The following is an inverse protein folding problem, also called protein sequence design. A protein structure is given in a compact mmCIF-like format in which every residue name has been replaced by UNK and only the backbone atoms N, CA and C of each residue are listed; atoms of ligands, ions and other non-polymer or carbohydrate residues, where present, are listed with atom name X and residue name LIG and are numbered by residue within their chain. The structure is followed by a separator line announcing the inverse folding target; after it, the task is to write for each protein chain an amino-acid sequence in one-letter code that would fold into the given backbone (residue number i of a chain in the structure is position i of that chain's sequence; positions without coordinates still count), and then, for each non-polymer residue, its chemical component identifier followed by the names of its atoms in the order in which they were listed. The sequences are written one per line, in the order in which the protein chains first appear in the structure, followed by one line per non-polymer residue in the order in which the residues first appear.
data_IF_713353310651
#
_entry.id   IF_713353310651
#
_cell.length_a   1.000
_cell.length_b   1.000
_cell.length_c   1.000
_cell.angle_alpha   90.00
_cell.angle_beta   90.00
_cell.angle_gamma   90.00
#
_symmetry.space_group_name_H-M   'P 1'
#
loop_
_entity.id
_entity.type
_entity.pdbx_description
1 polymer ?
#
# COMPACT_ATOMS: atom_id res chain seq x y z
N UNK A 1 -40.23 -6.18 -2.94
CA UNK A 1 -39.10 -6.14 -4.18
C UNK A 1 -40.71 -6.58 -4.83
N UNK A 2 -40.73 -6.01 -6.46
CA UNK A 2 -41.89 -5.98 -7.33
C UNK A 2 -41.56 -7.42 -7.91
N UNK A 3 -42.86 -8.26 -8.08
CA UNK A 3 -42.67 -9.64 -8.97
C UNK A 3 -41.68 -10.10 -10.12
N UNK A 4 -41.50 -8.74 -11.15
CA UNK A 4 -40.48 -9.03 -11.78
C UNK A 4 -39.39 -8.75 -11.83
N UNK A 5 -38.84 -8.00 -10.71
CA UNK A 5 -37.35 -7.90 -9.94
C UNK A 5 -36.91 -9.01 -9.43
N UNK A 6 -37.49 -9.73 -8.72
CA UNK A 6 -37.58 -10.76 -7.64
C UNK A 6 -37.29 -12.15 -8.55
N UNK A 7 -37.76 -12.31 -9.88
CA UNK A 7 -37.58 -13.17 -11.13
C UNK A 7 -36.26 -12.95 -11.64
N UNK A 8 -36.04 -11.95 -11.71
CA UNK A 8 -34.79 -11.01 -12.21
C UNK A 8 -33.92 -11.81 -11.89
N UNK A 9 -33.86 -11.15 -9.78
CA UNK A 9 -32.92 -11.67 -9.42
C UNK A 9 -32.97 -13.08 -9.05
N UNK A 10 -33.80 -13.97 -9.24
CA UNK A 10 -34.13 -15.07 -8.91
C UNK A 10 -33.30 -16.04 -9.88
N UNK A 11 -33.22 -15.38 -11.01
CA UNK A 11 -32.46 -15.61 -12.45
C UNK A 11 -31.33 -15.60 -12.57
N UNK A 12 -30.44 -14.37 -12.04
CA UNK A 12 -29.14 -13.71 -11.44
C UNK A 12 -28.52 -14.86 -10.59
N UNK A 13 -28.90 -14.97 -9.29
CA UNK A 13 -29.09 -15.99 -8.56
C UNK A 13 -29.11 -17.43 -8.46
N UNK A 14 -29.30 -17.36 -9.68
CA UNK A 14 -29.80 -19.26 -10.04
C UNK A 14 -28.07 -19.55 -9.76
N UNK A 15 -28.33 -20.86 -9.40
CA UNK A 15 -26.94 -21.77 -9.71
C UNK A 15 -26.18 -21.81 -11.41
N UNK A 16 -27.17 -21.80 -12.06
CA UNK A 16 -26.70 -22.24 -13.46
C UNK A 16 -27.03 -20.66 -14.01
N UNK A 17 -26.14 -20.54 -15.21
CA UNK A 17 -25.72 -19.30 -16.24
C UNK A 17 -26.70 -18.39 -16.20
N UNK A 18 -27.41 -17.44 -16.17
CA UNK A 18 -28.53 -16.84 -16.84
C UNK A 18 -28.74 -16.84 -18.36
N UNK A 19 -29.56 -17.33 -18.47
CA UNK A 19 -29.95 -17.44 -20.06
C UNK A 19 -30.01 -15.61 -20.63
N UNK A 20 -29.25 -15.29 -21.73
CA UNK A 20 -29.37 -14.09 -22.17
C UNK A 20 -31.02 -13.79 -22.80
N UNK A 21 -31.34 -14.39 -23.28
CA UNK A 21 -32.29 -14.68 -24.08
C UNK A 21 -33.43 -14.56 -23.10
N UNK A 22 -33.90 -14.88 -21.66
CA UNK A 22 -34.55 -15.93 -21.05
C UNK A 22 -34.40 -14.54 -20.25
N UNK A 23 -33.74 -13.31 -19.63
CA UNK A 23 -33.76 -12.15 -19.17
C UNK A 23 -34.20 -11.22 -20.35
N UNK A 24 -34.16 -11.38 -21.74
CA UNK A 24 -34.45 -10.01 -22.35
C UNK A 24 -35.79 -10.34 -22.54
N UNK A 25 -36.48 -11.98 -22.68
CA UNK A 25 -37.71 -12.21 -22.66
C UNK A 25 -38.74 -11.75 -21.33
N UNK A 26 -38.21 -12.09 -19.87
CA UNK A 26 -38.25 -11.66 -18.86
C UNK A 26 -38.43 -9.99 -19.02
N UNK A 27 -37.46 -9.25 -19.20
CA UNK A 27 -37.83 -7.82 -19.37
C UNK A 27 -38.61 -7.03 -20.49
N UNK A 28 -38.67 -8.03 -21.81
CA UNK A 28 -39.19 -7.84 -23.03
C UNK A 28 -40.85 -7.19 -23.29
N UNK A 29 -41.43 -8.30 -21.93
CA UNK A 29 -42.82 -8.48 -21.24
C UNK A 29 -43.96 -7.37 -21.42
N UNK A 30 -43.87 -6.27 -22.27
CA UNK A 30 -45.04 -5.44 -22.70
C UNK A 30 -45.41 -4.33 -21.32
N UNK A 31 -44.85 -4.40 -20.68
CA UNK A 31 -44.86 -2.61 -19.85
C UNK A 31 -43.62 -2.42 -19.57
N UNK A 32 -43.51 -1.45 -19.70
CA UNK A 32 -42.11 -0.22 -19.42
C UNK A 32 -41.93 -0.87 -17.89
N UNK A 33 -40.94 -1.92 -17.66
CA UNK A 33 -40.05 -1.89 -16.30
C UNK A 33 -39.13 -1.10 -16.48
N UNK A 34 -39.19 0.54 -15.64
CA UNK A 34 -38.40 1.36 -15.75
C UNK A 34 -37.58 0.82 -14.95
N UNK A 35 -36.75 0.12 -15.14
CA UNK A 35 -35.51 -0.11 -14.15
C UNK A 35 -34.61 0.73 -13.20
N UNK A 36 -35.16 1.95 -14.07
CA UNK A 36 -34.68 3.46 -13.05
C UNK A 36 -35.79 3.69 -11.75
N UNK A 37 -36.73 3.36 -12.45
CA UNK A 37 -37.76 3.97 -11.26
C UNK A 37 -37.65 2.86 -9.84
N UNK A 38 -37.02 2.13 -9.83
CA UNK A 38 -36.18 0.96 -9.08
C UNK A 38 -35.41 1.78 -8.14
N UNK A 39 -34.63 2.52 -8.77
CA UNK A 39 -33.19 3.37 -8.14
C UNK A 39 -33.33 4.23 -6.97
N UNK A 40 -34.92 4.91 -7.19
CA UNK A 40 -35.10 6.08 -6.10
C UNK A 40 -35.65 5.64 -4.80
N UNK A 41 -35.78 4.08 -4.95
CA UNK A 41 -36.59 3.89 -3.64
C UNK A 41 -35.79 2.68 -3.17
N UNK A 42 -35.65 2.84 -1.70
CA UNK A 42 -34.32 1.89 -1.09
C UNK A 42 -35.26 0.71 -0.85
N UNK A 43 -35.78 0.15 -1.76
CA UNK A 43 -36.26 -1.54 -1.56
C UNK A 43 -35.94 -2.23 -2.69
N UNK A 44 -35.43 -2.12 -4.10
CA UNK A 44 -35.24 -2.85 -5.28
C UNK A 44 -33.22 -3.35 -5.48
N UNK A 45 -33.08 -2.91 -4.34
CA UNK A 45 -31.08 -3.49 -4.37
C UNK A 45 -31.60 -4.67 -3.52
N UNK A 46 -30.96 -5.79 -3.76
CA UNK A 46 -30.36 -7.25 -3.00
C UNK A 46 -29.03 -6.59 -2.65
N UNK A 47 -29.28 -6.25 -0.84
CA UNK A 47 -27.77 -6.07 -0.11
C UNK A 47 -27.13 -5.10 -0.44
N UNK A 48 -28.38 -3.77 -1.51
CA UNK A 48 -27.60 -2.41 -1.55
C UNK A 48 -26.97 -2.37 -2.82
N UNK A 49 -27.37 -3.75 -3.94
CA UNK A 49 -27.06 -3.59 -5.01
C UNK A 49 -27.80 -3.41 -5.83
N UNK A 50 -27.62 -2.93 -7.82
CA UNK A 50 -28.67 -3.12 -8.55
C UNK A 50 -28.61 -3.81 -9.21
N UNK A 51 -29.13 -4.65 -10.12
CA UNK A 51 -28.91 -6.18 -10.79
C UNK A 51 -27.74 -5.79 -11.79
N UNK A 52 -27.83 -4.71 -12.28
CA UNK A 52 -26.74 -4.16 -13.30
C UNK A 52 -25.16 -4.59 -12.12
N UNK A 53 -25.23 -3.79 -11.28
CA UNK A 53 -23.82 -4.00 -10.22
C UNK A 53 -23.36 -4.94 -10.10
N UNK A 54 -24.31 -6.16 -9.48
CA UNK A 54 -24.47 -7.01 -9.02
C UNK A 54 -23.70 -8.27 -10.09
N UNK A 55 -24.25 -8.05 -11.50
CA UNK A 55 -23.79 -9.12 -12.75
C UNK A 55 -22.36 -8.50 -13.17
N UNK A 56 -22.03 -7.07 -12.71
CA UNK A 56 -20.67 -6.48 -12.75
C UNK A 56 -19.55 -7.06 -11.60
N UNK A 57 -20.08 -7.05 -10.55
CA UNK A 57 -19.72 -7.42 -9.23
C UNK A 57 -19.35 -8.80 -9.05
N UNK A 58 -20.10 -9.83 -9.71
CA UNK A 58 -20.11 -11.53 -9.19
C UNK A 58 -19.56 -12.24 -10.73
N UNK A 59 -18.96 -11.08 -11.45
CA UNK A 59 -18.48 -12.15 -12.93
C UNK A 59 -19.62 -13.09 -13.04
N UNK A 60 -20.76 -13.03 -13.28
CA UNK A 60 -21.80 -14.12 -13.66
C UNK A 60 -20.99 -14.66 -15.15
N UNK A 61 -21.14 -16.07 -15.33
CA UNK A 61 -20.89 -16.35 -16.65
C UNK A 61 -21.69 -15.90 -17.83
N UNK A 62 -21.14 -14.99 -18.56
CA UNK A 62 -21.64 -14.28 -19.86
C UNK A 62 -22.46 -12.88 -19.31
N UNK A 63 -21.53 -12.25 -18.63
CA UNK A 63 -22.43 -10.96 -18.10
C UNK A 63 -22.10 -10.13 -18.82
N UNK A 64 -21.54 -10.15 -19.79
CA UNK A 64 -20.62 -8.86 -20.96
C UNK A 64 -22.21 -8.88 -21.66
N UNK A 65 -23.13 -10.06 -21.91
CA UNK A 65 -24.56 -10.22 -22.76
C UNK A 65 -25.16 -9.92 -21.90
N UNK A 66 -25.33 -10.16 -20.29
CA UNK A 66 -26.62 -9.88 -19.52
C UNK A 66 -26.64 -8.32 -18.70
N UNK A 67 -25.13 -8.03 -19.03
CA UNK A 67 -25.41 -6.34 -18.87
C UNK A 67 -26.09 -5.95 -19.54
N UNK A 68 -25.52 -6.42 -20.75
CA UNK A 68 -26.43 -5.50 -22.54
C UNK A 68 -27.77 -5.68 -22.15
N UNK A 69 -28.34 -6.75 -21.79
CA UNK A 69 -29.63 -6.97 -21.86
C UNK A 69 -30.20 -5.87 -20.74
N UNK A 70 -29.56 -5.65 -19.75
CA UNK A 70 -30.00 -4.64 -18.81
C UNK A 70 -30.28 -3.49 -18.92
N UNK A 71 -28.67 -3.17 -19.41
CA UNK A 71 -28.32 -1.42 -19.98
C UNK A 71 -29.77 -1.26 -21.25
N UNK A 72 -30.12 -2.40 -21.73
CA UNK A 72 -31.09 -2.43 -23.04
C UNK A 72 -32.69 -1.95 -22.59
N UNK A 73 -32.71 -2.58 -21.01
CA UNK A 73 -33.92 -2.53 -20.57
C UNK A 73 -33.70 -1.39 -19.91
N UNK A 74 -33.64 -0.05 -19.78
CA UNK A 74 -32.91 1.01 -19.06
C UNK A 74 -31.57 1.39 -17.28
N UNK A 75 -31.52 -0.23 -17.42
CA UNK A 75 -30.14 -0.32 -16.61
C UNK A 75 -29.32 0.86 -16.52
N UNK A 76 -29.75 2.06 -15.61
CA UNK A 76 -28.56 2.96 -15.51
C UNK A 76 -27.06 2.56 -15.29
N UNK A 77 -26.28 2.61 -16.11
CA UNK A 77 -24.76 2.24 -15.68
C UNK A 77 -23.85 3.09 -14.62
N UNK A 78 -24.89 4.09 -14.46
CA UNK A 78 -24.29 5.66 -13.84
C UNK A 78 -24.95 5.07 -12.30
N UNK A 79 -25.64 4.50 -12.32
CA UNK A 79 -26.57 4.28 -10.75
C UNK A 79 -25.90 3.75 -9.62
N UNK A 80 -24.54 2.81 -10.15
CA UNK A 80 -23.37 2.34 -8.82
C UNK A 80 -22.11 3.38 -9.01
N UNK A 81 -22.44 4.95 -9.58
CA UNK A 81 -21.15 5.62 -10.05
C UNK A 81 -20.06 5.09 -10.75
N UNK A 82 -19.01 5.78 -10.11
CA UNK A 82 -17.77 4.93 -10.71
C UNK A 82 -16.88 4.03 -10.17
N UNK A 83 -18.20 3.12 -9.33
CA UNK A 83 -17.95 2.04 -8.86
C UNK A 83 -18.44 0.72 -9.97
N UNK A 84 -19.27 1.07 -10.81
CA UNK A 84 -19.58 0.22 -11.96
C UNK A 84 -18.54 -0.40 -12.88
N UNK A 85 -18.05 0.54 -13.29
CA UNK A 85 -16.42 0.77 -13.99
C UNK A 85 -15.60 -0.39 -13.39
N UNK A 86 -15.17 0.18 -11.88
CA UNK A 86 -14.16 -0.64 -11.23
C UNK A 86 -14.72 -1.79 -10.59
N UNK A 87 -15.77 -1.99 -10.63
CA UNK A 87 -16.26 -3.20 -10.03
C UNK A 87 -16.37 -4.30 -10.85
N UNK A 88 -16.57 -4.04 -12.40
CA UNK A 88 -16.40 -4.88 -13.66
C UNK A 88 -14.95 -5.33 -13.53
N UNK A 89 -13.79 -4.42 -13.44
CA UNK A 89 -12.43 -5.08 -13.40
C UNK A 89 -12.09 -5.30 -12.28
N UNK A 90 -12.80 -5.50 -11.36
CA UNK A 90 -12.22 -5.63 -10.10
C UNK A 90 -13.06 -7.22 -9.80
N UNK A 91 -13.59 -8.07 -10.24
CA UNK A 91 -14.04 -9.00 -9.71
C UNK A 91 -14.01 -9.85 -11.14
N UNK A 92 -13.57 -9.72 -12.27
CA UNK A 92 -13.07 -10.55 -13.34
C UNK A 92 -12.35 -11.47 -13.14
N UNK A 93 -12.47 -13.05 -12.66
CA UNK A 93 -11.69 -13.80 -12.10
C UNK A 93 -10.26 -13.97 -12.78
N UNK A 94 -8.85 -14.59 -12.19
CA UNK A 94 -7.75 -14.37 -13.07
C UNK A 94 -8.20 -15.24 -14.14
N UNK A 95 -7.10 -15.27 -15.11
CA UNK A 95 -6.83 -16.05 -16.69
C UNK A 95 -6.97 -17.67 -15.87
N UNK A 96 -6.73 -18.28 -14.73
CA UNK A 96 -6.85 -19.55 -14.35
C UNK A 96 -8.06 -20.51 -13.85
N UNK A 97 -9.28 -19.09 -13.83
CA UNK A 97 -10.44 -19.46 -13.41
C UNK A 97 -11.31 -20.01 -14.46
N UNK A 98 -12.05 -21.14 -14.51
CA UNK A 98 -13.34 -21.36 -15.28
C UNK A 98 -14.21 -20.29 -16.08
N UNK A 99 -14.22 -19.18 -15.10
CA UNK A 99 -14.93 -17.98 -15.73
C UNK A 99 -14.19 -16.98 -15.82
N UNK A 100 -13.46 -16.99 -16.76
CA UNK A 100 -12.25 -15.89 -16.43
C UNK A 100 -13.11 -15.57 -17.96
N UNK A 101 -12.88 -14.00 -18.31
CA UNK A 101 -13.42 -12.92 -19.21
C UNK A 101 -12.60 -12.50 -20.01
N UNK A 102 -12.46 -13.24 -21.43
CA UNK A 102 -11.61 -12.45 -22.00
C UNK A 102 -11.20 -10.88 -22.05
N UNK A 103 -10.37 -10.57 -21.84
CA UNK A 103 -10.03 -8.61 -21.94
C UNK A 103 -10.84 -8.29 -23.31
N UNK A 104 -10.71 -8.92 -23.98
CA UNK A 104 -11.70 -8.17 -25.69
C UNK A 104 -13.38 -8.04 -25.16
N UNK A 105 -13.77 -9.16 -24.39
CA UNK A 105 -15.57 -8.75 -23.99
C UNK A 105 -15.10 -7.44 -22.74
N UNK A 106 -14.59 -7.81 -22.07
CA UNK A 106 -14.51 -6.86 -21.06
C UNK A 106 -13.94 -5.09 -21.63
N UNK A 107 -13.32 -5.73 -22.43
CA UNK A 107 -13.05 -3.67 -23.29
C UNK A 107 -14.53 -3.01 -23.55
N UNK A 108 -15.07 -4.58 -24.67
CA UNK A 108 -16.42 -3.98 -25.43
C UNK A 108 -16.98 -3.99 -24.20
N UNK A 109 -17.29 -4.23 -23.17
CA UNK A 109 -18.42 -3.96 -22.33
C UNK A 109 -18.06 -2.49 -21.79
N UNK A 110 -16.68 -2.31 -21.09
CA UNK A 110 -16.42 -1.28 -20.57
C UNK A 110 -16.41 0.22 -21.83
N UNK A 111 -16.50 0.06 -22.67
CA UNK A 111 -16.94 0.67 -24.21
C UNK A 111 -18.33 0.85 -24.18
N UNK A 112 -19.26 -0.17 -23.96
CA UNK A 112 -20.53 0.72 -23.97
C UNK A 112 -21.26 1.02 -22.59
N UNK A 113 -20.27 0.93 -21.40
CA UNK A 113 -20.70 1.61 -20.25
C UNK A 113 -20.01 2.69 -20.45
N UNK A 114 -19.33 3.26 -20.90
CA UNK A 114 -18.78 4.79 -21.28
C UNK A 114 -19.87 5.60 -22.20
N UNK A 115 -20.02 4.51 -23.46
CA UNK A 115 -20.91 5.23 -24.53
C UNK A 115 -22.51 5.77 -23.76
N UNK A 116 -22.75 4.14 -22.76
CA UNK A 116 -24.24 4.98 -21.69
C UNK A 116 -23.88 5.90 -20.82
N UNK A 117 -22.95 6.13 -20.22
CA UNK A 117 -22.66 7.31 -19.40
C UNK A 117 -22.13 8.45 -19.48
N UNK A 118 -21.79 8.85 -20.81
CA UNK A 118 -21.72 10.15 -21.76
C UNK A 118 -23.05 10.43 -22.23
N UNK A 119 -24.36 9.37 -22.27
CA UNK A 119 -25.70 10.07 -22.77
C UNK A 119 -26.12 10.86 -21.08
N UNK A 120 -25.60 10.25 -19.82
CA UNK A 120 -25.97 10.49 -18.56
C UNK A 120 -25.15 10.68 -17.68
N UNK A 121 -23.94 11.92 -17.74
CA UNK A 121 -23.63 12.02 -16.98
C UNK A 121 -23.78 12.39 -15.67
N UNK A 122 -22.78 11.49 -14.44
CA UNK A 122 -22.79 11.25 -13.57
C UNK A 122 -23.53 12.12 -12.46
N UNK A 123 -24.56 12.40 -11.34
CA UNK A 123 -24.71 13.22 -10.49
C UNK A 123 -23.46 13.04 -10.10
N UNK A 124 -23.11 14.25 -9.24
CA UNK A 124 -21.21 14.59 -8.68
C UNK A 124 -21.35 13.74 -7.44
N UNK A 125 -19.93 13.07 -7.64
CA UNK A 125 -20.08 11.63 -6.95
C UNK A 125 -20.36 12.30 -5.29
N UNK A 126 -21.32 11.13 -4.66
CA UNK A 126 -21.97 11.86 -3.45
C UNK A 126 -20.56 11.70 -2.61
N UNK A 127 -20.20 12.65 -1.98
CA UNK A 127 -19.36 12.89 -1.04
C UNK A 127 -18.83 11.93 0.37
N UNK A 128 -19.40 10.75 -0.02
CA UNK A 128 -18.94 9.72 0.77
C UNK A 128 -18.56 8.52 0.42
N UNK A 129 -18.36 7.83 -0.85
CA UNK A 129 -17.26 6.93 -1.60
C UNK A 129 -15.97 7.42 -1.32
N UNK A 130 -15.83 7.23 0.14
CA UNK A 130 -14.33 6.55 0.45
C UNK A 130 -13.66 6.07 -0.04
N UNK A 131 -14.06 4.97 -0.79
CA UNK A 131 -13.44 4.08 -1.49
C UNK A 131 -13.53 4.62 -3.25
N UNK A 132 -13.37 5.83 -3.36
CA UNK A 132 -13.91 6.01 -5.38
C UNK A 132 -12.84 5.26 -6.01
N UNK A 133 -12.50 4.12 -6.46
CA UNK A 133 -11.34 3.06 -6.62
C UNK A 133 -11.57 3.64 -8.12
N UNK A 134 -10.58 3.92 -8.46
CA UNK A 134 -10.35 4.65 -9.87
C UNK A 134 -10.46 3.42 -11.05
N UNK A 135 -11.07 3.37 -12.49
CA UNK A 135 -11.20 1.91 -13.19
C UNK A 135 -9.97 2.02 -14.03
N UNK A 136 -9.17 2.88 -14.11
CA UNK A 136 -7.61 2.56 -14.85
C UNK A 136 -6.42 1.96 -13.43
N UNK A 137 -6.62 2.18 -12.03
CA UNK A 137 -6.29 1.38 -11.26
C UNK A 137 -6.86 -0.41 -11.03
N UNK A 138 -8.08 -0.36 -11.57
CA UNK A 138 -8.48 -1.72 -11.00
C UNK A 138 -8.10 -2.51 -12.15
N UNK A 139 -7.91 -1.68 -14.03
CA UNK A 139 -7.84 -2.47 -15.00
C UNK A 139 -6.21 -2.88 -14.72
N UNK A 140 -5.62 -2.41 -14.76
CA UNK A 140 -4.24 -2.63 -14.01
C UNK A 140 -3.81 -3.32 -13.17
N UNK A 141 -4.32 -3.30 -11.92
CA UNK A 141 -4.49 -4.63 -10.79
C UNK A 141 -4.78 -6.14 -11.89
N UNK A 142 -5.90 -6.06 -12.73
CA UNK A 142 -5.93 -6.76 -13.19
C UNK A 142 -5.59 -7.79 -14.54
N UNK A 143 -4.12 -6.65 -14.72
CA UNK A 143 -4.04 -7.01 -16.15
C UNK A 143 -4.84 -6.84 -17.20
N UNK A 144 -5.65 -5.94 -17.16
CA UNK A 144 -7.20 -5.80 -18.68
C UNK A 144 -6.36 -4.62 -19.28
N UNK A 145 -5.06 -5.02 -20.30
CA UNK A 145 -4.55 -3.98 -21.15
C UNK A 145 -5.65 -3.17 -21.79
N UNK A 146 -6.82 -4.17 -22.81
CA UNK A 146 -7.31 -3.74 -23.59
C UNK A 146 -8.70 -2.54 -22.97
N UNK A 147 -9.42 -3.11 -21.37
CA UNK A 147 -9.74 -2.09 -21.17
C UNK A 147 -9.27 -1.24 -20.97
N UNK A 148 -7.77 -1.07 -20.36
CA UNK A 148 -7.07 0.39 -19.34
C UNK A 148 -7.06 1.22 -21.02
N UNK A 149 -6.95 0.54 -22.20
CA UNK A 149 -6.74 1.32 -23.35
C UNK A 149 -7.91 2.32 -23.98
N UNK A 150 -9.30 1.46 -23.67
CA UNK A 150 -10.59 2.12 -23.75
C UNK A 150 -10.86 3.13 -22.69
N UNK A 151 -10.51 2.99 -21.23
CA UNK A 151 -10.31 4.57 -20.41
C UNK A 151 -9.47 5.30 -20.53
N UNK A 152 -8.67 5.14 -21.51
CA UNK A 152 -7.16 6.25 -21.17
C UNK A 152 -7.87 6.82 -22.49
N UNK A 153 -8.01 6.08 -23.34
CA UNK A 153 -9.26 7.04 -24.93
C UNK A 153 -10.57 7.62 -23.93
N UNK A 154 -10.84 7.01 -23.30
CA UNK A 154 -12.40 7.99 -22.91
C UNK A 154 -12.02 9.23 -21.72
N UNK A 155 -10.60 9.33 -21.83
CA UNK A 155 -10.32 10.48 -20.75
C UNK A 155 -9.76 10.32 -19.16
N UNK A 156 -10.09 8.67 -18.88
CA UNK A 156 -10.01 8.88 -17.40
C UNK A 156 -8.68 8.79 -17.27
N UNK A 157 -8.55 9.54 -15.91
CA UNK A 157 -7.14 9.66 -15.19
C UNK A 157 -6.43 8.09 -15.08
N UNK A 158 -5.17 8.16 -15.13
CA UNK A 158 -4.38 6.99 -14.51
C UNK A 158 -4.20 7.51 -12.92
N UNK A 159 -4.39 6.82 -12.26
CA UNK A 159 -3.67 6.84 -10.95
C UNK A 159 -2.24 7.10 -10.51
N UNK A 160 -1.86 7.77 -10.14
CA UNK A 160 -0.11 7.67 -9.38
C UNK A 160 0.58 6.32 -9.01
N UNK A 161 -0.35 5.43 -8.18
CA UNK A 161 0.31 4.21 -8.29
C UNK A 161 -0.05 3.20 -8.94
N UNK A 162 -0.32 3.53 -10.26
CA UNK A 162 -0.69 2.61 -11.24
C UNK A 162 0.46 1.90 -11.56
N UNK A 163 1.97 2.55 -11.56
CA UNK A 163 3.19 1.57 -11.89
C UNK A 163 3.07 0.51 -10.66
N UNK A 164 2.87 1.16 -9.34
CA UNK A 164 3.41 0.27 -7.83
C UNK A 164 2.54 -1.07 -8.62
N UNK A 165 1.17 -0.74 -8.81
CA UNK A 165 0.37 -1.86 -9.14
C UNK A 165 0.98 -3.46 -10.61
N UNK A 166 1.41 -2.07 -11.20
CA UNK A 166 1.51 -3.49 -12.45
C UNK A 166 3.17 -3.79 -11.84
N UNK A 167 3.60 -3.70 -11.17
CA UNK A 167 5.22 -4.23 -10.46
C UNK A 167 4.52 -4.97 -9.31
N UNK A 168 3.62 -5.10 -9.26
CA UNK A 168 2.84 -5.86 -7.77
C UNK A 168 2.82 -7.25 -8.48
N UNK A 169 3.43 -8.20 -8.35
CA UNK A 169 3.56 -9.58 -8.99
C UNK A 169 2.46 -9.77 -9.66
N UNK A 170 1.94 -9.99 -10.57
CA UNK A 170 0.86 -11.01 -11.86
C UNK A 170 1.79 -11.48 -13.22
N UNK A 171 2.86 -12.10 -12.68
CA UNK A 171 3.49 -12.79 -13.69
C UNK A 171 4.15 -12.20 -14.74
N UNK A 172 4.23 -12.79 -16.01
CA UNK A 172 4.55 -12.52 -17.54
C UNK A 172 3.65 -11.22 -17.80
N UNK A 173 2.28 -11.70 -17.36
CA UNK A 173 1.87 -10.30 -18.66
C UNK A 173 2.11 -9.27 -17.80
N UNK A 174 2.47 -8.31 -16.62
CA UNK A 174 2.90 -7.55 -16.10
C UNK A 174 3.87 -6.54 -16.97
N UNK A 175 4.86 -7.27 -17.59
CA UNK A 175 5.85 -6.60 -18.59
C UNK A 175 5.55 -5.84 -19.58
N UNK A 176 4.43 -6.54 -20.53
CA UNK A 176 4.20 -5.66 -21.38
C UNK A 176 2.97 -4.23 -21.45
N UNK A 177 2.41 -4.73 -19.92
CA UNK A 177 1.26 -3.61 -19.65
C UNK A 177 2.21 -1.99 -18.59
N UNK A 178 3.28 -3.25 -18.14
CA UNK A 178 4.18 -1.93 -17.70
C UNK A 178 5.14 -0.88 -18.57
N UNK A 179 5.74 -1.58 -20.05
CA UNK A 179 5.97 -0.97 -21.09
C UNK A 179 5.38 -0.16 -21.82
N UNK A 180 3.57 -0.54 -21.78
CA UNK A 180 2.48 0.07 -22.58
C UNK A 180 2.67 1.30 -21.48
N UNK A 181 2.39 0.81 -20.12
CA UNK A 181 1.94 2.23 -19.45
C UNK A 181 3.28 3.17 -19.87
N UNK A 182 4.41 2.98 -19.72
CA UNK A 182 5.77 3.85 -19.65
C UNK A 182 5.89 4.55 -21.11
N UNK A 183 4.90 4.05 -22.11
CA UNK A 183 5.36 4.73 -22.88
C UNK A 183 3.81 5.79 -23.35
N UNK A 184 3.40 6.24 -22.16
CA UNK A 184 2.53 6.73 -22.25
C UNK A 184 2.68 8.10 -21.93
N UNK A 185 3.17 9.25 -22.60
CA UNK A 185 3.37 10.64 -22.38
C UNK A 185 2.74 11.43 -20.98
N UNK A 186 1.58 11.09 -20.99
CA UNK A 186 0.81 12.14 -20.07
C UNK A 186 0.13 11.71 -19.00
N UNK A 187 1.17 10.79 -18.43
CA UNK A 187 0.77 9.77 -17.15
C UNK A 187 1.32 10.67 -16.30
N UNK A 188 0.82 11.48 -14.76
CA UNK A 188 1.87 11.46 -13.44
C UNK A 188 1.85 10.13 -12.98
N UNK A 189 3.57 9.70 -12.87
CA UNK A 189 3.79 8.66 -12.32
C UNK A 189 3.90 9.13 -11.00
N UNK A 190 3.57 8.05 -9.93
CA UNK A 190 4.10 8.06 -8.69
C UNK A 190 5.84 7.06 -8.63
N UNK A 191 6.98 7.60 -8.54
CA UNK A 191 7.67 6.39 -8.80
C UNK A 191 8.16 6.11 -7.11
N UNK A 192 7.73 7.18 -6.52
CA UNK A 192 7.97 6.26 -4.89
C UNK A 192 8.06 5.16 -4.33
N UNK A 193 8.48 4.26 -4.04
CA UNK A 193 8.10 2.68 -3.69
C UNK A 193 8.28 2.28 -5.10
N UNK A 194 8.19 2.68 -6.24
CA UNK A 194 7.95 1.45 -7.64
C UNK A 194 8.74 0.77 -7.16
N UNK A 195 10.33 1.01 -7.25
CA UNK A 195 11.70 -0.01 -7.73
C UNK A 195 11.62 -0.96 -6.18
N UNK A 196 11.04 -0.47 -5.30
CA UNK A 196 11.16 -1.09 -4.01
C UNK A 196 10.16 -2.02 -3.80
N UNK A 197 8.52 -1.86 -4.48
CA UNK A 197 7.73 -2.86 -4.41
C UNK A 197 7.87 -4.20 -5.16
N UNK A 198 8.76 -3.66 -6.40
CA UNK A 198 9.54 -4.56 -7.68
C UNK A 198 10.29 -5.63 -6.62
N UNK A 199 11.06 -5.09 -6.27
CA UNK A 199 12.02 -5.73 -5.25
C UNK A 199 12.10 -6.75 -4.06
N UNK A 200 11.36 -5.78 -3.42
CA UNK A 200 10.87 -6.18 -1.95
C UNK A 200 9.38 -7.70 -2.14
N UNK A 201 9.65 -8.99 -1.79
CA UNK A 201 8.92 -9.84 -1.76
C UNK A 201 7.73 -8.90 -1.52
N UNK A 202 6.88 -9.30 -2.24
CA UNK A 202 5.25 -9.48 -2.33
C UNK A 202 5.26 -10.65 -1.06
N UNK A 203 3.88 -10.08 -0.31
CA UNK A 203 3.36 -11.01 0.80
C UNK A 203 3.54 -12.42 0.12
N UNK A 204 4.39 -13.26 1.22
CA UNK A 204 4.63 -15.18 0.85
C UNK A 204 3.47 -15.57 0.57
N UNK A 205 1.71 -15.08 0.66
CA UNK A 205 0.96 -15.89 -0.21
C UNK A 205 0.74 -15.69 -1.15
N UNK A 206 1.31 -14.82 -1.80
CA UNK A 206 0.90 -13.87 -3.09
C UNK A 206 2.15 -15.18 -4.38
N UNK A 207 3.17 -15.12 -3.61
CA UNK A 207 4.20 -15.81 -3.95
C UNK A 207 4.05 -17.45 -4.56
N UNK A 208 3.34 -17.96 -3.91
CA UNK A 208 3.41 -19.21 -3.71
C UNK A 208 2.09 -20.17 -5.04
N UNK A 209 0.91 -19.08 -5.35
CA UNK A 209 -0.19 -18.64 -6.08
C UNK A 209 -0.02 -17.99 -7.42
N UNK A 210 0.92 -17.06 -7.93
CA UNK A 210 1.23 -16.23 -9.10
C UNK A 210 2.42 -16.48 -9.46
N UNK A 211 3.59 -17.46 -8.52
CA UNK A 211 5.14 -17.40 -9.16
C UNK A 211 5.86 -16.53 -9.81
N UNK A 212 6.56 -16.04 -8.99
CA UNK A 212 7.51 -15.21 -9.11
C UNK A 212 8.67 -15.97 -10.11
N UNK A 213 8.11 -15.39 -11.04
CA UNK A 213 9.42 -15.55 -12.66
C UNK A 213 10.44 -14.47 -12.57
N UNK A 214 11.66 -15.22 -11.58
CA UNK A 214 13.09 -14.10 -11.73
C UNK A 214 13.16 -13.03 -13.02
N UNK A 215 12.90 -14.03 -13.79
CA UNK A 215 13.37 -13.46 -15.32
C UNK A 215 12.45 -12.20 -15.86
N UNK A 216 10.90 -12.35 -15.18
CA UNK A 216 10.24 -11.32 -15.46
C UNK A 216 10.42 -10.22 -14.57
N UNK A 217 10.87 -10.64 -13.33
CA UNK A 217 11.10 -9.24 -12.37
C UNK A 217 12.02 -8.54 -12.99
N UNK A 218 13.42 -9.20 -13.54
CA UNK A 218 14.69 -8.46 -14.02
C UNK A 218 14.27 -7.89 -15.24
N UNK A 219 13.75 -8.38 -15.97
CA UNK A 219 12.84 -7.65 -17.32
C UNK A 219 12.35 -6.55 -17.04
N UNK A 220 11.39 -6.32 -15.79
CA UNK A 220 10.57 -5.39 -15.78
C UNK A 220 11.49 -4.10 -15.21
N UNK A 221 12.77 -4.75 -14.23
CA UNK A 221 13.44 -3.70 -13.21
C UNK A 221 14.00 -3.38 -14.28
N UNK A 222 14.69 -3.80 -15.99
CA UNK A 222 15.69 -3.42 -16.41
C UNK A 222 14.85 -2.56 -17.43
N UNK A 223 13.18 -2.50 -17.36
CA UNK A 223 12.68 -1.50 -18.06
C UNK A 223 12.56 -0.37 -17.64
N UNK A 224 12.32 -0.71 -16.16
CA UNK A 224 12.44 0.79 -15.03
C UNK A 224 13.20 1.29 -15.47
N UNK A 225 14.61 1.13 -15.18
CA UNK A 225 16.16 1.43 -15.26
C UNK A 225 16.45 2.32 -16.32
N UNK A 226 16.04 1.63 -17.36
CA UNK A 226 15.47 2.50 -18.59
C UNK A 226 15.11 3.69 -19.32
N UNK A 227 14.03 4.04 -18.10
CA UNK A 227 12.61 5.17 -18.55
C UNK A 227 13.67 6.52 -17.69
N UNK A 228 13.39 7.41 -19.00
CA UNK A 228 14.77 8.61 -18.19
C UNK A 228 13.95 9.12 -17.01
N UNK A 229 12.95 8.97 -16.18
CA UNK A 229 12.35 9.80 -15.47
C UNK A 229 12.49 8.54 -14.02
N UNK A 230 13.16 7.87 -14.17
CA UNK A 230 13.00 6.44 -12.98
C UNK A 230 13.78 6.93 -12.22
N UNK A 231 13.16 7.14 -10.85
CA UNK A 231 13.74 7.36 -9.55
C UNK A 231 15.24 7.19 -9.01
N UNK A 232 15.68 7.86 -8.25
CA UNK A 232 17.34 7.20 -7.83
C UNK A 232 17.19 5.42 -7.30
N UNK A 233 17.86 5.23 -8.14
CA UNK A 233 18.49 3.49 -7.84
C UNK A 233 17.92 3.27 -6.31
N UNK A 234 18.93 4.45 -5.13
CA UNK A 234 19.51 4.67 -4.22
C UNK A 234 18.42 5.15 -2.93
N UNK A 235 17.47 5.63 -3.74
CA UNK A 235 15.95 6.32 -2.47
C UNK A 235 15.84 4.95 -1.92
N UNK A 236 15.53 5.86 -0.85
CA UNK A 236 15.25 4.47 0.68
C UNK A 236 13.41 4.50 0.39
N UNK A 237 12.88 3.61 0.40
CA UNK A 237 11.81 3.42 0.62
C UNK A 237 10.59 3.86 1.95
N UNK A 238 10.22 4.97 1.86
CA UNK A 238 9.82 5.26 3.74
C UNK A 238 9.27 4.67 4.60
N UNK A 239 8.45 3.55 3.78
CA UNK A 239 8.04 2.34 5.03
C UNK A 239 8.98 1.61 5.70
N UNK A 240 9.90 1.29 4.81
CA UNK A 240 10.99 0.37 4.91
C UNK A 240 11.94 0.63 5.71
N UNK A 241 12.61 1.96 5.26
CA UNK A 241 13.91 2.09 5.19
C UNK A 241 15.20 1.50 4.30
N UNK A 242 14.24 0.94 3.40
CA UNK A 242 15.19 -0.40 2.46
C UNK A 242 15.30 0.31 1.14
N UNK A 243 16.71 0.46 0.44
CA UNK A 243 16.75 0.97 -0.88
C UNK A 243 16.76 -0.21 -1.96
N UNK A 244 16.17 -0.36 -3.42
CA UNK A 244 16.39 -1.32 -3.93
C UNK A 244 17.24 -2.94 -3.44
N UNK A 245 18.32 -2.44 -3.42
CA UNK A 245 19.85 -3.23 -3.24
C UNK A 245 19.32 -3.74 -1.91
N UNK A 246 18.97 -3.05 -1.33
CA UNK A 246 19.09 -3.51 0.41
C UNK A 246 17.53 -4.42 0.27
N UNK A 247 16.34 -4.27 -0.43
CA UNK A 247 15.67 -5.12 -0.42
C UNK A 247 15.81 -6.89 -0.79
N UNK A 248 16.09 -6.75 -1.93
CA UNK A 248 16.96 -7.71 -2.81
C UNK A 248 17.80 -8.61 -1.67
N UNK A 249 18.96 -8.18 -0.93
CA UNK A 249 19.35 -8.87 0.24
C UNK A 249 18.84 -8.73 1.21
N UNK A 250 17.92 -8.63 1.57
CA UNK A 250 16.95 -8.76 2.50
C UNK A 250 16.28 -10.54 2.57
N UNK A 251 16.35 -11.22 4.08
CA UNK A 251 15.51 -12.35 4.21
C UNK A 251 14.22 -11.83 4.22
N UNK A 252 13.78 -13.09 3.21
CA UNK A 252 12.02 -12.82 3.21
C UNK A 252 11.81 -13.78 4.23
N UNK A 253 10.17 -13.46 5.12
CA UNK A 253 9.79 -14.34 6.00
C UNK A 253 9.12 -15.04 4.98
N UNK A 254 9.00 -16.10 4.58
CA UNK A 254 8.33 -17.30 4.14
C UNK A 254 7.83 -17.38 5.41
N UNK A 255 6.61 -17.37 5.61
CA UNK A 255 5.24 -17.98 6.78
C UNK A 255 5.80 -18.37 8.03
N UNK A 256 4.95 -18.89 8.79
CA UNK A 256 5.13 -19.27 9.77
C UNK A 256 5.92 -20.55 10.41
N UNK A 257 6.82 -20.77 9.73
CA UNK A 257 7.50 -21.97 9.78
C UNK A 257 9.01 -21.05 9.93
N UNK A 258 9.97 -20.87 11.19
CA UNK A 258 10.98 -20.25 11.27
C UNK A 258 11.78 -20.99 10.85
N UNK A 259 12.29 -21.89 10.40
CA UNK A 259 13.08 -22.65 10.07
C UNK A 259 13.88 -22.73 8.66
N UNK A 260 12.99 -22.05 7.67
CA UNK A 260 13.74 -22.31 6.54
C UNK A 260 13.73 -20.40 5.42
N UNK A 261 14.14 -19.92 6.56
CA UNK A 261 14.38 -18.49 5.76
C UNK A 261 15.52 -18.96 4.36
N UNK A 262 15.08 -19.16 3.58
CA UNK A 262 15.55 -18.55 2.17
C UNK A 262 15.80 -17.52 2.14
N UNK A 263 17.07 -16.25 1.66
CA UNK A 263 16.72 -15.16 1.20
C UNK A 263 16.51 -15.45 -0.38
N UNK A 264 15.64 -14.35 -0.23
CA UNK A 264 15.18 -13.71 -1.81
C UNK A 264 15.57 -14.17 -3.12
N UNK A 265 16.39 -15.22 -3.28
CA UNK A 265 17.31 -15.44 -4.59
C UNK A 265 16.51 -15.99 -5.74
N UNK A 266 15.40 -15.93 -5.70
CA UNK A 266 14.75 -15.99 -6.63
C UNK A 266 14.92 -15.14 -7.76
N UNK A 267 15.46 -13.67 -7.12
CA UNK A 267 15.70 -12.87 -7.94
C UNK A 267 17.18 -12.22 -7.90
N UNK A 268 17.92 -13.15 -8.39
CA UNK A 268 19.67 -13.23 -8.94
C UNK A 268 19.63 -12.12 -9.98
N UNK A 269 18.78 -12.48 -11.08
CA UNK A 269 19.19 -11.78 -12.38
C UNK A 269 18.94 -10.02 -11.74
N UNK A 270 17.98 -10.08 -11.00
CA UNK A 270 17.59 -8.18 -10.90
C UNK A 270 18.87 -7.99 -9.60
N UNK A 271 19.32 -8.66 -8.94
CA UNK A 271 20.30 -8.20 -8.35
C UNK A 271 21.64 -7.93 -9.42
N UNK A 272 22.04 -8.74 -10.25
CA UNK A 272 23.20 -8.54 -11.22
C UNK A 272 22.60 -6.98 -11.99
N UNK A 273 21.40 -6.84 -12.60
CA UNK A 273 20.90 -5.65 -13.03
C UNK A 273 21.23 -4.60 -12.28
N UNK A 274 20.95 -4.57 -10.81
CA UNK A 274 21.44 -3.43 -9.63
C UNK A 274 22.68 -3.42 -9.95
N UNK A 275 23.60 -3.94 -9.50
CA UNK A 275 24.88 -3.99 -9.75
C UNK A 275 25.84 -3.86 -10.70
N UNK A 276 25.06 -3.63 -11.96
CA UNK A 276 25.87 -3.13 -12.84
C UNK A 276 25.43 -1.65 -13.74
N UNK A 277 24.19 -1.50 -12.77
CA UNK A 277 23.73 -0.23 -12.72
C UNK A 277 24.85 1.27 -12.43
N UNK A 278 24.94 2.12 -13.00
CA UNK A 278 26.34 3.23 -12.65
C UNK A 278 25.63 3.72 -11.65
N UNK A 279 24.55 3.87 -11.55
CA UNK A 279 23.59 5.10 -10.37
C UNK A 279 23.23 4.12 -8.94
N UNK A 280 24.43 2.88 -9.16
CA UNK A 280 24.03 2.28 -7.78
C UNK A 280 25.09 2.31 -6.51
N UNK A 281 24.56 3.16 -5.45
CA UNK A 281 25.70 2.89 -4.46
C UNK A 281 26.00 1.67 -3.71
N UNK A 282 26.67 0.79 -3.91
CA UNK A 282 26.70 -0.35 -3.37
C UNK A 282 26.80 -0.12 -1.64
N UNK A 283 27.82 0.78 -1.26
CA UNK A 283 27.56 1.07 0.34
C UNK A 283 26.87 1.94 0.88
N UNK A 284 25.62 2.39 0.28
CA UNK A 284 24.68 2.64 0.64
C UNK A 284 24.32 2.16 2.11
N UNK A 285 24.25 3.02 3.26
CA UNK A 285 23.33 2.41 4.42
C UNK A 285 22.84 3.51 4.71
N UNK A 286 21.44 2.51 5.49
CA UNK A 286 20.24 2.96 6.34
C UNK A 286 20.43 2.61 7.88
N UNK A 287 20.29 2.76 8.66
CA UNK A 287 20.62 2.27 10.41
C UNK A 287 21.62 1.32 10.73
N UNK A 288 22.98 1.53 10.02
CA UNK A 288 24.12 1.06 10.09
C UNK A 288 23.83 -0.64 9.34
N UNK A 289 23.36 -0.32 8.07
CA UNK A 289 22.53 -1.60 7.76
C UNK A 289 22.82 -0.97 6.20
N UNK A 290 23.80 -2.30 5.53
CA UNK A 290 23.53 -1.96 4.11
C UNK A 290 23.50 -3.05 3.48
N UNK A 291 23.72 -3.43 2.08
CA UNK A 291 22.89 -4.64 1.11
C UNK A 291 24.15 -5.88 1.62
N UNK A 292 25.08 -5.61 1.70
CA UNK A 292 26.39 -6.73 2.21
C UNK A 292 25.92 -7.46 3.75
N UNK A 293 25.65 -6.22 4.81
CA UNK A 293 25.03 -6.81 6.33
C UNK A 293 24.31 -7.31 6.17
N UNK A 294 22.78 -7.02 5.43
CA UNK A 294 21.49 -7.46 5.32
C UNK A 294 22.00 -9.36 4.20
N UNK A 295 22.69 -9.53 2.97
CA UNK A 295 22.88 -10.72 3.02
C UNK A 295 23.90 -11.78 3.75
N UNK A 296 24.73 -11.15 5.29
CA UNK A 296 25.27 -11.85 5.81
C UNK A 296 23.99 -12.20 6.54
N UNK A 297 22.98 -11.60 7.29
CA UNK A 297 22.23 -11.86 8.37
C UNK A 297 21.34 -13.34 8.36
N UNK A 298 21.27 -13.63 7.59
CA UNK A 298 20.12 -14.63 7.65
C UNK A 298 19.92 -15.49 6.08
N UNK A 299 19.96 -16.63 5.90
CA UNK A 299 19.72 -17.43 4.67
C UNK A 299 20.54 -18.60 4.38
N UNK A 300 19.96 -19.51 3.52
CA UNK A 300 20.76 -20.42 2.75
C UNK A 300 22.30 -20.08 2.83
N UNK A 301 23.07 -21.10 3.15
CA UNK A 301 24.49 -20.67 3.00
C UNK A 301 25.80 -20.79 1.73
N UNK A 302 25.07 -21.29 0.83
CA UNK A 302 25.35 -21.56 -0.57
C UNK A 302 25.10 -20.20 -1.36
N UNK A 303 23.62 -19.73 -1.38
CA UNK A 303 22.86 -17.89 -1.66
C UNK A 303 23.59 -17.20 -0.96
N UNK A 304 23.76 -17.14 0.32
CA UNK A 304 24.27 -16.61 1.13
C UNK A 304 25.79 -15.57 0.38
N UNK A 305 26.62 -16.77 0.33
CA UNK A 305 27.84 -16.89 0.30
C UNK A 305 27.97 -16.17 -1.22
N UNK A 306 26.98 -16.32 -2.22
CA UNK A 306 27.26 -15.87 -3.44
C UNK A 306 27.12 -15.13 -3.80
N UNK A 307 25.86 -14.19 -2.97
CA UNK A 307 25.38 -12.45 -3.06
C UNK A 307 26.69 -11.89 -2.13
N UNK A 308 27.11 -12.16 -0.75
CA UNK A 308 28.01 -11.61 -0.54
C UNK A 308 29.52 -11.31 -1.73
N UNK A 309 29.97 -12.96 -1.87
CA UNK A 309 31.57 -12.63 -3.07
C UNK A 309 30.62 -11.20 -4.24
N UNK A 310 29.34 -11.35 -4.70
CA UNK A 310 29.01 -10.69 -5.38
C UNK A 310 29.62 -9.00 -4.88
N UNK A 311 28.63 -8.70 -3.61
CA UNK A 311 28.11 -7.24 -3.20
C UNK A 311 30.00 -7.26 -3.25
N UNK A 312 30.84 -7.75 -2.23
CA UNK A 312 32.66 -7.63 -2.20
C UNK A 312 32.94 -7.23 -3.56
N UNK A 313 32.93 -8.21 -4.37
CA UNK A 313 33.57 -8.20 -6.06
C UNK A 313 32.97 -6.82 -6.76
N UNK A 314 31.71 -6.05 -6.32
CA UNK A 314 31.65 -4.40 -6.67
C UNK A 314 31.81 -3.87 -5.58
N UNK A 315 32.14 -4.01 -4.77
CA UNK A 315 32.95 -2.72 -4.07
C UNK A 315 32.50 -2.66 -2.67
N UNK A 316 31.38 -3.40 -2.41
CA UNK A 316 30.82 -3.14 -0.81
C UNK A 316 31.23 -3.53 0.34
N UNK A 317 31.41 -2.68 0.93
CA UNK A 317 32.30 -2.36 2.29
C UNK A 317 31.54 -2.82 3.55
N UNK A 318 31.90 -3.82 4.63
CA UNK A 318 31.12 -3.91 6.36
C UNK A 318 30.45 -2.31 6.36
N UNK A 319 29.66 -2.15 6.85
CA UNK A 319 28.96 -1.09 7.83
C UNK A 319 29.70 -0.99 8.55
N UNK A 320 30.23 0.73 8.78
CA UNK A 320 30.53 1.08 10.31
C UNK A 320 29.96 0.47 11.18
N UNK A 321 31.08 -0.65 12.08
CA UNK A 321 30.42 -0.71 13.18
C UNK A 321 29.24 0.24 14.22
N UNK A 322 27.89 -0.37 14.52
CA UNK A 322 27.26 0.51 15.06
C UNK A 322 27.85 0.73 16.40
N UNK A 323 27.66 1.55 16.18
CA UNK A 323 28.49 2.95 17.97
C UNK A 323 28.13 1.96 18.97
N UNK A 324 28.99 1.50 20.35
CA UNK A 324 28.14 0.76 21.08
C UNK A 324 27.60 1.83 22.07
N UNK A 325 25.89 0.58 22.18
CA UNK A 325 24.86 1.92 22.55
C UNK A 325 24.46 2.66 23.08
N UNK A 326 24.25 3.64 22.70
CA UNK A 326 24.33 5.47 22.85
C UNK A 326 25.24 6.49 22.58
N UNK A 327 26.07 5.96 21.62
CA UNK A 327 26.83 6.95 20.56
C UNK A 327 26.37 7.49 19.35
N UNK A 328 25.23 8.88 19.18
CA UNK A 328 25.55 8.90 17.29
C UNK A 328 26.53 9.69 17.19
N UNK A 329 27.29 8.80 16.05
CA UNK A 329 28.22 9.56 15.55
C UNK A 329 27.76 11.27 14.51
N UNK A 330 28.51 12.57 15.08
CA UNK A 330 28.41 13.67 14.45
C UNK A 330 28.43 13.82 12.60
N UNK A 331 28.55 12.68 12.02
CA UNK A 331 28.80 12.43 10.97
C UNK A 331 27.40 11.66 10.13
N UNK A 332 26.58 10.84 11.05
CA UNK A 332 25.65 10.51 10.44
C UNK A 332 24.63 11.75 10.53
N UNK A 333 24.86 12.80 10.75
CA UNK A 333 23.82 14.20 10.34
C UNK A 333 23.34 14.63 9.17
N UNK A 334 23.34 13.71 7.90
CA UNK A 334 23.33 14.07 6.73
C UNK A 334 22.31 13.57 5.93
N UNK A 335 21.43 12.87 6.66
CA UNK A 335 20.15 12.69 5.87
C UNK A 335 19.19 13.56 5.78
N UNK A 336 19.21 13.76 4.34
CA UNK A 336 17.80 14.83 4.07
C UNK A 336 16.95 13.91 3.95
N UNK A 337 15.80 14.32 4.98
CA UNK A 337 14.10 13.81 4.78
C UNK A 337 13.96 15.41 4.70
N UNK A 338 13.27 15.37 3.85
CA UNK A 338 11.95 16.30 4.11
C UNK A 338 12.59 17.98 4.15
N UNK A 339 13.86 18.73 4.10
CA UNK A 339 13.88 19.79 4.50
C UNK A 339 14.26 19.88 6.37
N UNK A 340 14.31 18.27 7.14
CA UNK A 340 15.06 18.61 8.36
C UNK A 340 16.14 18.78 8.29
N UNK A 341 16.84 19.57 9.60
CA UNK A 341 18.43 19.52 9.78
C UNK A 341 18.36 18.92 10.26
N UNK A 342 18.05 18.34 11.39
CA UNK A 342 18.58 17.10 12.64
C UNK A 342 17.05 16.25 12.53
N UNK A 343 17.39 15.13 13.31
CA UNK A 343 16.48 14.13 13.49
C UNK A 343 16.96 13.22 14.98
N UNK A 344 16.07 13.58 16.13
CA UNK A 344 16.69 12.50 16.69
C UNK A 344 15.59 11.66 17.56
N UNK A 345 15.71 10.35 18.16
CA UNK A 345 15.07 9.51 18.05
C UNK A 345 15.20 8.64 19.13
N UNK A 346 14.83 8.45 20.67
CA UNK A 346 15.17 7.81 21.80
C UNK A 346 13.64 7.19 22.52
N UNK A 347 14.18 5.70 22.56
CA UNK A 347 13.24 4.99 22.50
C UNK A 347 13.46 4.13 24.18
N UNK A 348 12.46 4.45 24.99
CA UNK A 348 11.87 4.06 26.82
C UNK A 348 11.56 2.37 26.43
N UNK A 349 11.36 1.63 26.85
CA UNK A 349 11.16 0.29 27.39
C UNK A 349 10.82 0.16 28.76
N UNK A 350 9.32 -0.14 29.29
CA UNK A 350 9.07 -0.75 30.67
C UNK A 350 8.19 -1.82 30.62
N UNK A 351 8.66 -2.68 30.82
CA UNK A 351 7.61 -4.37 30.50
C UNK A 351 7.90 -4.14 29.32
N UNK A 352 6.71 -4.62 28.53
CA UNK A 352 5.59 -4.53 27.92
C UNK A 352 5.47 -3.71 26.63
N UNK A 353 6.05 -2.11 27.82
CA UNK A 353 5.13 -1.17 27.06
C UNK A 353 6.64 -0.35 26.18
N UNK A 354 6.79 0.26 25.22
CA UNK A 354 7.28 0.58 24.79
C UNK A 354 6.95 2.21 24.26
N UNK A 355 7.70 3.39 24.62
CA UNK A 355 7.43 4.92 24.21
C UNK A 355 8.66 5.50 23.46
N UNK A 356 8.27 5.99 22.15
CA UNK A 356 9.31 6.01 21.25
C UNK A 356 9.32 7.65 20.90
N UNK A 357 10.19 8.77 21.10
CA UNK A 357 10.11 10.15 20.69
C UNK A 357 10.84 10.37 19.67
N UNK A 358 10.30 10.72 18.84
CA UNK A 358 11.06 11.26 17.60
C UNK A 358 11.08 12.64 17.19
N UNK A 359 11.86 13.72 17.54
CA UNK A 359 12.37 15.22 17.24
C UNK A 359 12.53 15.29 15.88
N UNK A 360 11.95 15.91 14.89
CA UNK A 360 12.50 17.06 13.95
C UNK A 360 13.19 18.00 13.55
N UNK A 361 14.11 18.70 13.54
CA UNK A 361 14.30 20.12 13.55
C UNK A 361 14.77 20.45 12.07
N UNK A 362 14.40 21.69 11.97
CA UNK A 362 13.72 21.97 10.40
C UNK A 362 15.19 23.34 10.63
N UNK A 363 15.81 23.37 9.22
CA UNK A 363 16.45 24.38 9.35
C UNK A 363 15.95 26.17 9.37
N UNK A 364 14.65 26.62 9.26
CA UNK A 364 14.13 27.55 9.03
C UNK A 364 13.20 27.92 11.03
N UNK A 365 14.04 26.96 11.78
CA UNK A 365 14.21 26.80 13.39
C UNK A 365 12.80 26.26 13.71
N UNK A 366 11.76 25.82 12.95
CA UNK A 366 10.72 24.78 13.41
C UNK A 366 11.30 23.63 13.88
N UNK A 367 10.01 22.65 14.92
CA UNK A 367 10.56 21.24 15.01
C UNK A 367 9.03 20.82 14.66
N UNK A 368 9.32 19.36 14.97
CA UNK A 368 8.19 18.37 15.02
C UNK A 368 8.71 17.52 16.12
N UNK A 369 7.49 17.18 17.06
CA UNK A 369 8.01 16.02 17.82
C UNK A 369 6.72 15.08 17.92
N UNK A 370 7.27 13.65 17.35
CA UNK A 370 6.10 12.77 17.22
C UNK A 370 6.43 11.87 18.53
N UNK A 371 5.58 11.22 19.46
CA UNK A 371 5.85 10.48 20.29
C UNK A 371 4.97 9.09 20.05
N UNK A 372 5.28 8.36 19.43
CA UNK A 372 5.02 6.67 19.28
C UNK A 372 4.76 6.40 21.06
N UNK A 373 3.53 5.26 21.66
CA UNK A 373 3.62 4.58 22.74
C UNK A 373 2.90 3.15 22.47
N UNK A 374 3.19 2.31 22.43
CA UNK A 374 2.62 0.88 22.15
C UNK A 374 2.75 0.24 23.63
N UNK A 375 2.30 -0.99 22.74
CA UNK A 375 2.53 -2.13 24.03
C UNK A 375 1.95 -3.16 23.21
N UNK A 376 3.56 -3.96 23.56
CA UNK A 376 3.49 -5.46 22.89
C UNK A 376 3.38 -6.74 23.76
N UNK A 377 1.46 -7.36 23.25
CA UNK A 377 1.44 -7.91 24.40
C UNK A 377 1.42 -9.29 23.91
N UNK A 378 2.13 -9.78 22.77
CA UNK A 378 2.33 -11.01 22.13
C UNK A 378 1.59 -11.94 21.90
N UNK A 379 0.08 -11.49 22.03
CA UNK A 379 -0.82 -12.15 21.28
C UNK A 379 -1.88 -11.28 19.92
N UNK A 380 -0.93 -10.01 19.84
CA UNK A 380 -1.38 -9.72 17.63
C UNK A 380 -2.62 -8.68 18.26
N UNK A 381 -2.51 -8.14 19.52
CA UNK A 381 -3.54 -6.93 19.99
C UNK A 381 -2.55 -5.89 20.58
N UNK A 382 -1.45 -5.45 19.32
CA UNK A 382 -0.52 -4.26 19.88
C UNK A 382 -1.46 -2.92 20.08
N UNK A 383 -1.62 -2.29 20.63
CA UNK A 383 -2.35 -0.70 20.57
C UNK A 383 -1.24 0.57 20.51
N UNK A 384 -1.47 1.47 19.78
CA UNK A 384 -0.55 2.37 19.05
C UNK A 384 -1.21 3.52 19.71
N UNK A 385 -0.51 4.66 20.47
CA UNK A 385 -0.95 5.60 20.73
C UNK A 385 0.27 7.16 19.56
N UNK A 386 0.22 7.72 18.88
CA UNK A 386 0.80 8.61 18.38
C UNK A 386 0.92 10.36 18.84
N UNK A 387 1.27 10.84 19.31
CA UNK A 387 1.22 12.51 19.52
C UNK A 387 2.17 12.83 18.55
N UNK A 388 1.53 14.35 18.38
CA UNK A 388 2.54 15.02 17.17
C UNK A 388 2.16 16.39 17.74
N UNK A 389 3.64 16.95 18.04
CA UNK A 389 3.69 18.40 18.32
C UNK A 389 4.20 19.49 17.59
N UNK A 390 4.37 20.45 17.28
CA UNK A 390 5.08 21.79 16.68
C UNK A 390 5.36 22.51 17.49
N UNK A 391 6.69 23.05 17.30
CA UNK A 391 7.34 23.68 18.22
C UNK A 391 8.64 24.63 17.59
N UNK A 392 9.55 25.11 18.18
CA UNK A 392 10.95 26.17 17.55
C UNK A 392 11.66 25.90 18.50
N UNK A 393 13.38 25.67 17.50
CA UNK A 393 14.53 25.09 18.64
C UNK A 393 15.36 26.53 18.40
N UNK A 394 16.75 26.69 19.45
CA UNK A 394 17.72 27.58 19.01
C UNK A 394 18.77 26.96 19.39
N UNK A 395 20.10 27.10 18.85
CA UNK A 395 20.92 26.55 19.04
C UNK A 395 21.76 27.79 20.14
N UNK A 396 22.02 27.40 21.60
CA UNK A 396 22.40 28.23 22.44
C UNK A 396 23.86 27.40 23.16
N UNK A 397 24.90 27.70 22.35
CA UNK A 397 26.28 26.92 22.68
C UNK A 397 26.67 25.65 22.42
N UNK A 398 26.62 24.86 23.57
CA UNK A 398 26.66 23.37 23.21
C UNK A 398 25.26 23.06 23.66
N UNK A 399 24.41 23.34 23.50
CA UNK A 399 22.87 22.49 23.62
C UNK A 399 21.78 23.24 22.63
N UNK A 400 20.86 22.45 22.35
CA UNK A 400 19.61 22.60 21.44
C UNK A 400 18.46 22.85 22.94
N UNK A 401 17.89 24.20 22.58
CA UNK A 401 16.80 24.18 23.49
C UNK A 401 15.63 24.14 22.14
N UNK A 402 14.55 22.97 22.82
CA UNK A 402 13.37 22.75 21.73
C UNK A 402 12.38 22.84 22.84
N UNK A 403 11.13 23.87 22.56
CA UNK A 403 10.12 24.00 22.82
C UNK A 403 8.87 23.69 22.54
N UNK A 404 7.94 22.72 22.52
CA UNK A 404 7.43 21.77 21.88
C UNK A 404 5.99 21.98 22.48
N UNK A 405 4.84 22.68 22.03
CA UNK A 405 3.45 22.46 22.35
C UNK A 405 2.84 21.66 21.67
N UNK A 406 2.78 20.48 23.33
CA UNK A 406 2.30 18.99 22.96
C UNK A 406 1.56 19.29 23.39
N UNK A 407 -0.43 18.50 22.73
CA UNK A 407 -1.25 18.39 23.13
C UNK A 407 -1.15 17.18 23.25
N UNK A 408 -1.90 17.39 25.03
CA UNK A 408 -1.96 15.91 25.62
C UNK A 408 -3.99 15.66 25.65
N UNK A 409 -4.02 14.74 24.94
CA UNK A 409 -5.29 14.37 24.65
C UNK A 409 -5.61 13.23 26.14
N UNK A 410 -6.35 14.10 27.29
CA UNK A 410 -7.15 13.67 28.39
C UNK A 410 -8.34 13.30 28.34
N UNK A 411 -8.96 12.14 28.65
CA UNK A 411 -10.25 11.77 28.67
C UNK A 411 -11.33 12.90 29.43
N UNK A 412 -10.91 14.25 30.01
CA UNK A 412 -11.71 15.15 29.97
C UNK A 412 -11.39 16.73 29.96
N UNK A 413 -10.79 17.03 29.21
CA UNK A 413 -10.28 17.90 28.71
C UNK A 413 -8.62 18.40 27.67
N UNK A 414 -8.72 19.20 26.64
CA UNK A 414 -7.53 19.91 26.23
C UNK A 414 -6.75 20.13 27.24
N UNK A 415 -5.44 20.08 27.53
CA UNK A 415 -4.30 21.34 28.24
C UNK A 415 -3.46 21.15 27.32
N UNK A 416 -3.08 22.17 26.84
CA UNK A 416 -1.61 22.32 25.95
C UNK A 416 -0.58 23.11 27.27
N UNK A 417 0.48 22.61 27.26
CA UNK A 417 0.95 22.52 28.61
C UNK A 417 2.65 22.72 27.17
N UNK A 418 3.26 23.60 27.07
CA UNK A 418 3.96 23.75 26.68
C UNK A 418 5.76 22.54 27.26
N UNK A 419 6.04 21.49 26.64
CA UNK A 419 7.25 20.88 27.03
C UNK A 419 8.77 21.56 26.69
N UNK A 420 9.12 21.96 27.38
CA UNK A 420 10.51 22.59 27.09
C UNK A 420 11.54 20.91 27.43
N UNK A 421 12.20 20.75 25.84
CA UNK A 421 13.24 19.94 26.02
C UNK A 421 14.75 20.59 25.85
N UNK A 422 15.47 19.90 26.64
CA UNK A 422 16.99 20.65 26.52
C UNK A 422 17.54 19.38 25.88
N UNK A 423 18.51 19.60 24.72
CA UNK A 423 19.39 18.77 24.33
C UNK A 423 21.39 19.25 24.81
N UNK A 424 21.88 18.42 25.38
CA UNK A 424 23.21 18.82 25.57
C UNK A 424 23.97 17.97 25.00
N UNK A 425 24.46 18.68 24.07
CA UNK A 425 26.08 19.03 23.28
C UNK A 425 26.95 18.28 24.51
N UNK A 426 27.79 17.35 25.53
CA UNK A 426 28.28 17.50 25.83
C UNK A 426 29.60 16.53 25.30
N UNK A 427 30.89 16.37 25.59
CA UNK A 427 32.49 16.28 24.98
C UNK A 427 32.28 14.89 25.68
N UNK A 428 31.76 14.35 26.85
CA UNK A 428 31.99 13.15 27.68
C UNK A 428 30.53 12.26 27.67
N UNK A 429 29.12 13.05 27.70
CA UNK A 429 28.33 12.09 27.59
C UNK A 429 27.27 12.12 26.77
N UNK A 430 27.27 10.82 26.29
CA UNK A 430 25.82 11.21 25.10
C UNK A 430 24.95 12.19 25.35
N UNK A 431 24.42 12.89 24.16
CA UNK A 431 23.52 13.57 24.68
C UNK A 431 21.94 12.88 25.10
N UNK A 432 21.62 13.80 25.79
CA UNK A 432 20.29 13.12 26.80
C UNK A 432 19.45 14.28 26.55
N UNK A 433 17.70 14.04 26.32
CA UNK A 433 16.72 14.55 26.60
C UNK A 433 16.53 15.05 27.93
N UNK A 434 17.06 16.08 28.08
CA UNK A 434 16.63 16.39 29.80
C UNK A 434 15.07 17.31 29.61
N UNK A 435 14.41 17.13 30.28
CA UNK A 435 13.16 17.30 30.95
C UNK A 435 13.06 18.17 32.47
N UNK A 436 12.86 19.55 31.89
CA UNK A 436 12.58 20.71 32.83
C UNK A 436 13.23 20.49 34.31
N UNK A 437 13.78 20.24 35.11
CA UNK A 437 14.43 19.73 36.39
C UNK A 437 14.01 19.32 37.51
N UNK A 438 12.96 18.21 37.60
CA UNK A 438 12.48 17.40 38.22
C UNK A 438 12.58 15.90 37.92
N UNK A 439 12.91 15.19 38.34
CA UNK A 439 12.37 13.85 38.76
C UNK A 439 10.66 13.50 39.24
N UNK A 440 10.21 13.31 37.84
CA UNK A 440 8.65 13.00 38.16
C UNK A 440 8.19 11.75 36.77
N UNK A 441 7.59 10.68 36.91
CA UNK A 441 6.59 10.10 37.98
C UNK A 441 7.04 9.07 37.66
N UNK A 442 6.93 8.54 39.13
CA UNK A 442 6.25 6.90 38.44
C UNK A 442 4.77 6.66 38.68
N UNK A 443 4.30 6.06 37.51
CA UNK A 443 2.69 5.90 37.37
C UNK A 443 2.29 5.08 38.88
N UNK A 444 1.25 5.34 39.65
CA UNK A 444 0.50 4.18 40.46
C UNK A 444 -0.75 4.38 39.45
N UNK A 445 -0.73 3.04 38.72
CA UNK A 445 -2.12 2.43 38.49
C UNK A 445 -2.98 1.54 39.99
N UNK A 446 -3.85 2.20 39.71
CA UNK A 446 -4.82 1.10 40.33
C UNK A 446 -5.35 0.16 39.92
N UNK A 447 -5.41 -0.77 41.03
CA UNK A 447 -5.19 -2.37 41.16
C UNK A 447 -7.01 -2.61 40.01
N UNK A 448 -6.92 -3.16 38.69
CA UNK A 448 -8.46 -3.41 38.32
C UNK A 448 -8.43 -4.75 38.68
N UNK A 449 -8.96 -5.03 39.93
CA UNK A 449 -9.41 -6.51 40.68
C UNK A 449 -10.95 -6.67 40.28
N UNK A 450 -11.79 -5.72 40.46
CA UNK A 450 -13.93 -5.63 40.12
C UNK A 450 -14.02 -5.42 38.81
N UNK A 451 -13.68 -6.02 37.91
CA UNK A 451 -14.67 -6.24 36.57
C UNK A 451 -14.54 -7.30 36.71
N UNK A 452 -15.87 -7.77 36.71
CA UNK A 452 -16.67 -9.38 36.30
C UNK A 452 -16.31 -9.77 35.08
N UNK A 453 -16.24 -10.90 34.74
CA UNK A 453 -16.02 -11.53 33.33
C UNK A 453 -17.53 -11.47 32.81
N UNK A 454 -17.87 -11.17 31.60
CA UNK A 454 -19.38 -11.93 31.13
C UNK A 454 -19.11 -14.08 31.35
N UNK A 455 -19.99 -14.66 31.29
CA UNK A 455 -19.94 -15.66 31.25
C UNK A 455 -19.95 -16.30 30.53
N UNK A 456 -18.79 -17.23 30.13
CA UNK A 456 -18.59 -18.17 28.73
C UNK A 456 -19.65 -18.53 28.49
N UNK A 457 -20.10 -19.17 27.59
CA UNK A 457 -20.85 -19.36 26.90
C UNK A 457 -20.61 -21.26 26.35
N UNK A 458 -21.03 -22.26 27.34
CA UNK A 458 -20.36 -23.68 27.14
C UNK A 458 -21.10 -23.96 25.70
N UNK A 459 -20.51 -25.21 25.23
CA UNK A 459 -20.57 -25.29 23.67
C UNK A 459 -21.99 -25.58 23.10
#
# INVERSE_FOLDING_TARGET
MEPKLRAVWDLLTADEAPNPEELDKLLGSGEKCDINTLNDDSNATYEGQTPLSYVLEWGVKGFPEIAHVLMKHGASPTACGHTCLASSLRHSPPPTSDFYVEDEDLASLVSKLIEAGDKHPPPSPPSKCTNSTNPCLEAVRHNHQKSLEVLLHAGFPMDPKALIEVVRPFGHRSLDLLRRLLSLDSVPYSWDGVLQTLVADPDPVFVRDWGHDPENVAAMLKTLLAHPFCPGVNDVHAETGLTPLMALCAPTKYGYIEEDFEINFHNIPALEILLAHPGVKVNYHHDYENALSRAQSKGNEGTRKWAVDRLLAAGAKPPPKAPPSGEIPADLFNGQFGGCKYEFSETWKDGDCYDTRTVYLREDGRCTLSTVRGKDDGWGGAWEETFNGEGSWKEAGASVEIEVVGVKEADAGKSEEPVKLILQKSKKDKGRLIEGGKKVYKPQYPDRKDVPYPPQLDE
#
